data_IF_728252969219
#
_entry.id   IF_728252969219
#
_cell.length_a   1.000
_cell.length_b   1.000
_cell.length_c   1.000
_cell.angle_alpha   90.00
_cell.angle_beta   90.00
_cell.angle_gamma   90.00
#
_symmetry.space_group_name_H-M   'P 1'
#
loop_
_entity.id
_entity.type
_entity.pdbx_description
1 polymer ?
#
# COMPACT_ATOMS: atom_id res chain seq x y z
N UNK A 1 32.97 -5.15 30.54
CA UNK A 1 31.58 -5.58 30.24
C UNK A 1 31.14 -5.50 28.25
N UNK A 2 31.03 -6.06 27.73
CA UNK A 2 30.65 -6.30 26.26
C UNK A 2 29.83 -6.05 26.35
N UNK A 3 28.70 -5.30 25.61
CA UNK A 3 28.00 -4.71 25.38
C UNK A 3 27.47 -5.18 24.42
N UNK A 4 26.60 -6.40 24.83
CA UNK A 4 25.89 -7.16 23.66
C UNK A 4 24.70 -6.40 23.31
N UNK A 5 25.44 -6.11 21.75
CA UNK A 5 24.17 -5.39 21.11
C UNK A 5 22.99 -6.48 20.86
N UNK A 6 21.98 -6.10 21.97
CA UNK A 6 20.70 -7.48 21.72
C UNK A 6 19.95 -7.06 20.59
N UNK A 7 20.03 -7.35 19.36
CA UNK A 7 19.49 -7.72 18.54
C UNK A 7 17.88 -8.53 18.78
N UNK A 8 17.03 -6.95 18.45
CA UNK A 8 16.02 -7.56 18.82
C UNK A 8 15.27 -8.60 18.13
N UNK A 9 14.54 -9.46 18.77
CA UNK A 9 14.42 -11.00 18.18
C UNK A 9 13.43 -10.89 17.13
N UNK A 10 13.60 -11.60 15.94
CA UNK A 10 13.09 -11.92 14.78
C UNK A 10 12.29 -12.82 14.87
N UNK A 11 10.93 -12.41 13.97
CA UNK A 11 9.51 -13.29 13.75
C UNK A 11 10.14 -13.99 12.82
N UNK A 12 10.12 -15.57 12.79
CA UNK A 12 10.40 -16.16 11.30
C UNK A 12 8.90 -16.72 10.84
N UNK A 13 9.38 -16.74 9.94
CA UNK A 13 7.98 -16.90 9.01
C UNK A 13 8.24 -18.29 7.49
N UNK A 14 7.10 -19.10 7.44
CA UNK A 14 7.44 -20.03 6.14
C UNK A 14 6.07 -19.87 5.46
N UNK A 15 6.34 -20.39 4.11
CA UNK A 15 4.46 -20.15 3.39
C UNK A 15 4.83 -21.76 2.78
N UNK A 16 3.56 -21.93 2.76
CA UNK A 16 3.08 -23.92 2.67
C UNK A 16 4.15 -24.13 3.79
N UNK A 17 4.58 -25.81 2.42
CA UNK A 17 5.54 -26.34 3.64
C UNK A 17 7.17 -25.67 3.56
N UNK A 18 7.55 -24.82 3.29
CA UNK A 18 8.61 -24.57 2.82
C UNK A 18 8.90 -24.54 4.52
N UNK A 19 10.92 -24.28 4.44
CA UNK A 19 11.39 -23.76 5.15
C UNK A 19 10.89 -22.32 6.12
N UNK A 20 11.58 -22.11 7.60
CA UNK A 20 11.12 -21.01 8.13
C UNK A 20 12.59 -19.96 7.97
N UNK A 21 12.40 -18.78 7.68
CA UNK A 21 13.12 -17.90 7.07
C UNK A 21 12.85 -16.51 8.02
N UNK A 22 13.82 -15.31 7.94
CA UNK A 22 13.42 -14.18 8.92
C UNK A 22 13.88 -13.13 7.87
N UNK A 23 13.00 -12.65 7.16
CA UNK A 23 12.71 -11.54 6.58
C UNK A 23 11.91 -10.75 7.26
N UNK A 24 11.93 -9.46 7.26
CA UNK A 24 10.84 -8.69 7.62
C UNK A 24 10.25 -8.31 6.49
N UNK A 25 9.79 -9.02 5.39
CA UNK A 25 9.09 -8.63 3.97
C UNK A 25 8.60 -10.07 3.10
N UNK A 26 7.32 -10.24 3.12
CA UNK A 26 6.77 -11.20 2.39
C UNK A 26 5.51 -10.82 1.40
N UNK A 27 5.73 -11.59 0.52
CA UNK A 27 4.42 -11.41 -0.65
C UNK A 27 4.30 -12.87 -1.10
N UNK A 28 2.72 -12.75 -1.02
CA UNK A 28 1.44 -14.36 -0.86
C UNK A 28 0.47 -14.21 -1.66
N UNK A 29 0.42 -15.06 -2.84
CA UNK A 29 -0.65 -15.21 -3.13
C UNK A 29 -1.78 -15.91 -2.74
N UNK A 30 -3.32 -15.45 -3.50
CA UNK A 30 -4.12 -15.96 -2.55
C UNK A 30 -4.35 -17.24 -1.65
N UNK A 31 -3.69 -18.07 -2.78
CA UNK A 31 -3.40 -19.96 -2.12
C UNK A 31 -2.76 -20.13 -1.38
N UNK A 32 -1.70 -19.53 -0.76
CA UNK A 32 -0.71 -19.61 -0.26
C UNK A 32 -0.74 -19.21 1.56
N UNK A 33 -0.62 -20.62 2.14
CA UNK A 33 -0.25 -20.55 3.95
C UNK A 33 0.54 -20.18 4.06
N UNK A 34 0.34 -18.89 5.36
CA UNK A 34 1.47 -18.41 5.59
C UNK A 34 1.45 -18.96 7.17
N UNK A 35 2.64 -19.44 7.90
CA UNK A 35 3.00 -19.82 8.99
C UNK A 35 4.07 -18.98 10.01
N UNK A 36 3.60 -17.85 10.89
CA UNK A 36 4.43 -17.13 12.07
C UNK A 36 5.04 -18.20 12.68
N UNK A 37 6.12 -17.58 13.46
CA UNK A 37 7.21 -18.33 14.37
C UNK A 37 7.59 -17.10 15.39
N UNK A 38 7.18 -17.15 16.49
CA UNK A 38 8.37 -16.39 17.70
C UNK A 38 8.40 -17.19 18.59
N UNK A 39 9.66 -18.11 18.98
CA UNK A 39 9.77 -19.49 20.13
C UNK A 39 10.69 -18.64 20.93
N UNK A 40 11.24 -18.83 21.96
CA UNK A 40 11.97 -18.54 23.17
C UNK A 40 11.85 -20.22 24.08
N UNK A 41 12.81 -20.56 24.75
CA UNK A 41 13.21 -21.39 25.67
C UNK A 41 12.39 -20.52 26.82
N UNK A 42 11.96 -21.45 28.10
CA UNK A 42 11.14 -20.80 29.03
C UNK A 42 10.20 -19.58 28.64
N UNK A 43 9.46 -19.59 28.02
CA UNK A 43 8.35 -18.67 27.88
C UNK A 43 7.08 -18.78 28.41
N UNK A 44 7.05 -17.55 29.32
CA UNK A 44 5.37 -17.92 30.34
C UNK A 44 4.13 -17.64 29.56
N UNK A 45 4.51 -16.94 28.73
CA UNK A 45 3.05 -16.73 27.77
C UNK A 45 3.79 -15.74 26.09
N UNK A 46 3.10 -15.40 25.28
CA UNK A 46 3.42 -15.22 23.67
C UNK A 46 2.01 -14.38 23.63
N UNK A 47 2.57 -13.43 23.34
CA UNK A 47 0.89 -12.26 22.61
C UNK A 47 1.27 -11.53 21.20
N UNK A 48 0.61 -11.75 20.58
CA UNK A 48 0.85 -11.47 19.10
C UNK A 48 0.01 -9.98 18.65
N UNK A 49 0.62 -9.28 17.48
CA UNK A 49 -0.59 -8.03 17.60
C UNK A 49 -0.21 -7.55 16.15
N UNK A 50 -1.69 -7.30 15.79
CA UNK A 50 -1.30 -6.47 14.03
C UNK A 50 -1.33 -4.98 14.28
N UNK A 51 -0.28 -4.24 13.96
CA UNK A 51 0.32 -2.88 13.72
C UNK A 51 -0.75 -2.75 12.38
N UNK A 52 -1.70 -1.25 12.96
CA UNK A 52 -2.70 -1.32 11.43
C UNK A 52 -2.76 0.44 11.47
N UNK A 53 -1.63 0.62 10.51
CA UNK A 53 -1.97 2.42 10.11
C UNK A 53 -3.07 2.87 10.14
N UNK A 54 -3.92 4.05 10.67
CA UNK A 54 -4.70 4.65 10.70
C UNK A 54 -4.73 5.17 8.71
N UNK A 55 -5.97 4.54 7.55
CA UNK A 55 -5.84 4.97 6.52
C UNK A 55 -6.54 6.32 5.93
N UNK A 56 -7.37 6.14 7.57
CA UNK A 56 -8.52 7.41 7.01
C UNK A 56 -8.26 8.68 6.97
N UNK A 57 -7.16 8.87 7.70
CA UNK A 57 -6.36 10.20 7.85
C UNK A 57 -5.83 10.87 6.36
N UNK A 58 -5.44 12.25 6.17
CA UNK A 58 -4.55 12.86 5.25
C UNK A 58 -3.72 13.55 5.83
N UNK A 59 -2.55 12.07 5.06
CA UNK A 59 -0.96 12.82 6.17
C UNK A 59 -0.75 13.63 4.53
N UNK A 60 0.30 14.32 4.63
CA UNK A 60 1.30 14.67 4.04
C UNK A 60 2.86 15.23 4.77
N UNK A 61 3.81 15.52 3.44
CA UNK A 61 4.97 15.79 3.29
C UNK A 61 5.09 17.35 2.84
N UNK A 62 3.87 17.73 2.17
CA UNK A 62 4.13 19.27 1.51
C UNK A 62 2.61 19.82 1.96
N UNK A 63 2.35 21.06 1.68
CA UNK A 63 0.77 21.59 1.57
C UNK A 63 0.43 21.28 0.28
N UNK A 64 -0.90 20.89 0.63
CA UNK A 64 -1.96 20.62 -0.42
C UNK A 64 -1.74 21.52 -1.50
N UNK A 65 -2.36 21.39 -2.85
CA UNK A 65 -2.64 22.47 -3.91
C UNK A 65 -3.33 23.53 -3.18
N UNK A 66 -4.66 23.38 -1.73
CA UNK A 66 -5.43 24.57 -1.61
C UNK A 66 -5.05 25.22 -0.61
N UNK A 67 -3.49 25.15 0.15
CA UNK A 67 -3.20 25.31 1.21
C UNK A 67 -2.02 27.04 0.54
N UNK A 68 -2.16 27.45 1.73
CA UNK A 68 -1.00 28.52 1.88
C UNK A 68 0.69 28.11 1.31
N UNK A 69 1.19 28.21 0.34
CA UNK A 69 2.51 27.90 -0.31
C UNK A 69 2.53 26.30 -0.70
N UNK A 70 1.49 26.29 -1.76
CA UNK A 70 1.14 25.12 -2.19
C UNK A 70 2.18 24.18 -2.75
N UNK A 71 2.35 22.86 -2.36
CA UNK A 71 3.35 21.89 -2.73
C UNK A 71 4.60 21.84 -2.15
N UNK A 72 5.01 23.00 -0.88
CA UNK A 72 5.91 23.37 -0.41
C UNK A 72 6.44 22.45 0.33
N UNK A 73 7.61 21.84 0.50
CA UNK A 73 7.72 20.79 1.43
C UNK A 73 8.04 21.07 2.55
N UNK A 74 7.49 20.17 3.93
CA UNK A 74 6.97 20.49 5.36
C UNK A 74 7.76 19.49 6.36
N UNK A 75 8.26 18.75 5.34
CA UNK A 75 9.33 17.66 6.13
C UNK A 75 8.40 16.57 6.57
N UNK A 76 8.40 14.80 7.03
CA UNK A 76 7.89 13.90 6.79
C UNK A 76 6.53 14.31 7.92
N UNK A 77 5.52 13.85 7.67
CA UNK A 77 4.33 13.80 8.49
C UNK A 77 4.36 12.88 9.27
N UNK A 78 3.38 13.08 10.43
CA UNK A 78 3.47 11.86 11.57
C UNK A 78 2.24 11.15 11.09
N UNK A 79 2.88 9.83 10.99
CA UNK A 79 1.71 8.79 10.67
C UNK A 79 1.18 8.15 12.04
N UNK A 80 -0.29 7.91 12.15
CA UNK A 80 -0.78 7.18 13.23
C UNK A 80 -0.98 5.64 13.10
N UNK A 81 -0.45 4.76 14.11
CA UNK A 81 -0.94 3.49 14.17
C UNK A 81 -1.57 2.46 15.14
N UNK A 82 -2.59 2.03 15.29
CA UNK A 82 -3.20 1.27 16.14
C UNK A 82 -2.06 -0.29 16.30
N UNK A 83 -2.09 -0.77 17.77
CA UNK A 83 -1.50 -1.57 17.68
C UNK A 83 -2.84 -2.40 18.38
N UNK A 84 -2.84 -3.18 18.17
CA UNK A 84 -4.79 -4.62 17.85
C UNK A 84 -3.74 -5.78 18.28
N UNK A 85 -3.81 -6.51 19.65
CA UNK A 85 -3.89 -8.11 19.86
C UNK A 85 -4.88 -8.77 18.79
N UNK A 86 -4.18 -10.02 18.59
CA UNK A 86 -4.21 -11.05 18.13
C UNK A 86 -4.86 -12.14 19.11
N UNK A 87 -6.03 -11.91 19.50
CA UNK A 87 -6.66 -12.87 20.84
C UNK A 87 -6.36 -14.33 20.58
N UNK A 88 -6.72 -14.59 19.53
CA UNK A 88 -6.19 -16.07 18.53
C UNK A 88 -5.46 -16.56 18.26
N UNK A 89 -4.42 -15.85 18.72
CA UNK A 89 -2.64 -16.14 18.84
C UNK A 89 -2.02 -16.40 19.98
N UNK A 90 -2.88 -16.06 21.38
CA UNK A 90 -2.34 -15.80 22.62
C UNK A 90 -1.74 -16.97 23.01
N UNK A 91 -0.50 -17.16 23.51
CA UNK A 91 0.34 -18.04 24.12
C UNK A 91 0.67 -19.28 22.82
N UNK A 92 0.20 -19.14 21.79
CA UNK A 92 1.15 -19.93 20.68
C UNK A 92 2.40 -19.57 20.06
N UNK A 93 3.40 -20.17 19.87
CA UNK A 93 4.97 -20.07 19.27
C UNK A 93 5.02 -19.83 18.16
N UNK A 94 3.83 -20.64 17.13
CA UNK A 94 3.79 -20.88 15.83
C UNK A 94 2.17 -20.52 15.39
N UNK A 95 1.74 -19.93 14.53
CA UNK A 95 0.24 -19.91 14.78
C UNK A 95 0.45 -19.70 12.63
N UNK A 96 -0.83 -19.60 12.25
CA UNK A 96 -1.28 -19.43 10.89
C UNK A 96 -2.37 -18.41 10.70
N UNK A 97 -1.60 -17.46 9.97
CA UNK A 97 -2.13 -16.01 9.34
C UNK A 97 -3.27 -16.32 8.21
N UNK A 98 -4.54 -16.08 8.74
CA UNK A 98 -5.60 -16.28 7.86
C UNK A 98 -6.61 -15.10 7.08
N UNK A 99 -7.26 -14.71 6.76
CA UNK A 99 -8.21 -13.46 6.01
C UNK A 99 -8.98 -12.97 7.16
N UNK A 100 -9.21 -14.58 7.86
CA UNK A 100 -10.62 -14.14 8.89
C UNK A 100 -10.38 -13.58 9.84
N UNK A 101 -8.69 -13.58 10.35
CA UNK A 101 -7.91 -12.76 11.16
C UNK A 101 -7.81 -11.72 10.91
N UNK A 102 -7.34 -11.42 9.78
CA UNK A 102 -7.18 -9.95 9.36
C UNK A 102 -8.75 -8.94 9.23
N UNK A 103 -9.64 -9.94 9.25
CA UNK A 103 -11.09 -9.26 8.75
C UNK A 103 -11.63 -8.84 10.48
N UNK A 104 -11.27 -9.99 11.60
CA UNK A 104 -11.73 -9.97 12.76
C UNK A 104 -11.04 -8.96 13.35
N UNK A 105 -9.69 -8.18 12.51
CA UNK A 105 -9.19 -7.17 13.68
C UNK A 105 -9.13 -5.64 12.74
N UNK A 106 -10.01 -5.44 11.93
CA UNK A 106 -10.54 -4.63 10.64
C UNK A 106 -10.83 -3.00 11.34
N UNK A 107 -9.89 -1.97 11.51
CA UNK A 107 -10.47 -0.64 12.11
C UNK A 107 -11.92 -0.53 11.91
N UNK A 108 -12.61 -0.08 12.76
CA UNK A 108 -14.45 0.23 12.42
C UNK A 108 -14.39 1.77 11.94
N UNK A 109 -13.35 1.89 11.51
CA UNK A 109 -13.64 3.86 11.38
C UNK A 109 -12.90 3.56 9.69
N UNK A 110 -12.52 3.01 8.93
CA UNK A 110 -11.51 2.60 8.24
C UNK A 110 -12.35 2.34 6.82
N UNK A 111 -12.75 3.51 6.16
CA UNK A 111 -13.45 3.12 4.54
C UNK A 111 -11.98 2.52 3.74
N UNK A 112 -10.98 2.40 3.84
CA UNK A 112 -9.86 1.63 2.84
C UNK A 112 -9.34 0.67 3.40
N UNK A 113 -9.80 0.05 4.57
CA UNK A 113 -9.44 -0.88 5.10
C UNK A 113 -9.91 -2.45 4.15
N UNK A 114 -8.95 -3.36 3.55
CA UNK A 114 -9.11 -4.46 2.92
C UNK A 114 -8.32 -5.71 3.86
N UNK A 115 -9.21 -6.64 3.85
CA UNK A 115 -9.16 -7.58 4.83
C UNK A 115 -8.25 -8.77 3.56
N UNK A 116 -8.60 -9.14 2.29
CA UNK A 116 -8.27 -10.01 1.05
C UNK A 116 -6.61 -9.19 0.71
N UNK A 117 -6.72 -8.22 0.38
CA UNK A 117 -5.50 -7.95 -0.35
C UNK A 117 -3.96 -7.08 0.50
N UNK A 118 -3.62 -6.69 0.08
CA UNK A 118 -2.98 -5.17 0.74
C UNK A 118 -1.74 -5.89 1.69
N UNK A 119 -1.15 -4.64 2.41
CA UNK A 119 -0.37 -5.26 3.45
C UNK A 119 -0.69 -4.81 4.80
N UNK A 120 -0.05 -5.78 5.81
CA UNK A 120 -0.35 -5.87 6.93
C UNK A 120 1.09 -6.28 7.97
N UNK A 121 0.62 -5.39 9.19
CA UNK A 121 2.12 -5.41 10.23
C UNK A 121 2.21 -6.20 11.50
N UNK A 122 3.06 -7.04 11.65
CA UNK A 122 3.24 -7.84 12.83
C UNK A 122 4.19 -7.94 14.03
N UNK A 123 3.48 -7.70 15.24
CA UNK A 123 4.48 -7.53 16.50
C UNK A 123 4.32 -8.57 17.24
N UNK A 124 5.37 -9.37 17.96
CA UNK A 124 4.91 -10.27 18.86
C UNK A 124 6.43 -10.05 20.15
N UNK A 125 5.51 -10.47 21.16
CA UNK A 125 5.87 -9.99 22.63
C UNK A 125 6.64 -11.57 23.56
N UNK A 126 6.85 -12.11 23.84
CA UNK A 126 7.24 -12.76 25.07
C UNK A 126 7.41 -12.53 26.77
N UNK A 127 6.86 -13.14 27.18
CA UNK A 127 7.27 -13.02 28.50
C UNK A 127 8.00 -13.90 29.08
N UNK A 128 9.25 -14.35 29.54
CA UNK A 128 10.28 -15.27 29.87
C UNK A 128 9.58 -15.44 31.62
N UNK A 129 9.89 -17.07 32.14
CA UNK A 129 9.80 -17.51 33.35
C UNK A 129 9.81 -16.27 34.41
N UNK A 130 11.35 -15.69 34.08
CA UNK A 130 12.19 -14.95 34.74
C UNK A 130 11.60 -13.63 35.10
N UNK A 131 10.38 -12.94 34.28
CA UNK A 131 9.66 -11.88 34.12
C UNK A 131 10.40 -11.12 33.02
N UNK A 132 11.47 -11.18 32.32
CA UNK A 132 12.02 -10.24 31.30
C UNK A 132 10.91 -10.22 29.83
N UNK A 133 10.50 -9.64 29.06
CA UNK A 133 10.11 -9.13 28.31
C UNK A 133 10.91 -9.06 26.81
N UNK A 134 10.46 -9.83 26.36
CA UNK A 134 11.15 -9.99 24.89
C UNK A 134 10.51 -9.38 23.50
N UNK A 135 10.93 -8.71 22.78
CA UNK A 135 10.25 -7.90 22.17
C UNK A 135 10.84 -8.22 20.17
N UNK A 136 10.10 -9.05 19.23
CA UNK A 136 10.09 -8.19 18.25
C UNK A 136 9.89 -7.19 17.54
N UNK A 137 10.66 -6.08 16.22
CA UNK A 137 10.76 -5.27 15.70
C UNK A 137 8.77 -4.77 15.49
N UNK A 138 8.35 -3.68 16.10
CA UNK A 138 6.63 -3.00 16.01
C UNK A 138 6.50 -1.98 16.35
N UNK A 139 5.80 -1.51 17.12
CA UNK A 139 4.99 -0.05 17.19
C UNK A 139 6.30 0.93 17.96
N UNK A 140 6.73 0.67 18.72
CA UNK A 140 7.88 0.97 19.09
C UNK A 140 9.01 1.34 18.11
N UNK A 141 9.12 1.32 17.36
CA UNK A 141 9.98 0.92 15.92
C UNK A 141 9.88 2.08 15.26
N UNK A 142 8.38 3.28 15.65
CA UNK A 142 7.97 4.27 14.69
C UNK A 142 8.80 5.41 15.01
N UNK A 143 9.80 5.62 13.75
CA UNK A 143 10.87 7.19 13.67
C UNK A 143 10.22 8.07 12.51
N UNK A 144 11.28 9.42 12.49
CA UNK A 144 10.57 10.36 11.89
C UNK A 144 10.08 9.96 10.39
N UNK A 145 10.47 9.01 9.36
CA UNK A 145 9.38 8.75 8.27
C UNK A 145 8.68 7.19 8.83
N UNK A 146 7.96 7.42 9.57
CA UNK A 146 7.54 6.18 10.13
C UNK A 146 7.56 4.83 10.38
N UNK A 147 6.95 4.07 10.51
CA UNK A 147 6.66 2.73 11.10
C UNK A 147 8.31 2.11 10.30
N UNK A 148 8.80 1.39 10.89
CA UNK A 148 10.80 0.72 10.37
C UNK A 148 10.23 -0.05 9.78
N UNK A 149 11.18 -0.67 8.48
CA UNK A 149 11.05 -1.86 7.51
C UNK A 149 11.86 -2.73 8.02
N UNK A 150 11.99 -3.11 9.46
CA UNK A 150 12.51 -3.93 10.20
C UNK A 150 10.99 -4.42 10.70
N UNK A 151 9.95 -4.16 10.47
CA UNK A 151 8.68 -4.63 11.59
C UNK A 151 8.44 -6.21 10.50
N UNK A 152 7.39 -6.80 10.96
CA UNK A 152 7.21 -7.80 10.02
C UNK A 152 6.24 -7.61 8.77
N UNK A 153 6.42 -7.22 7.79
CA UNK A 153 5.51 -6.88 6.84
C UNK A 153 4.79 -8.62 5.68
N UNK A 154 3.44 -8.35 5.73
CA UNK A 154 3.23 -9.53 5.04
C UNK A 154 2.60 -8.18 3.93
N UNK A 155 2.62 -9.07 2.97
CA UNK A 155 1.68 -8.64 1.69
C UNK A 155 0.95 -9.65 0.94
N UNK A 156 -0.26 -9.56 0.80
CA UNK A 156 -0.87 -10.08 0.19
C UNK A 156 -1.44 -9.88 -1.62
N UNK A 157 -0.96 -10.06 -2.74
CA UNK A 157 -1.20 -9.91 -3.42
C UNK A 157 -2.02 -10.41 -4.85
N UNK A 158 -3.02 -10.01 -5.30
CA UNK A 158 -3.79 -11.08 -5.76
C UNK A 158 -3.30 -11.65 -7.16
N UNK A 159 -2.27 -11.71 -7.96
CA UNK A 159 -1.37 -12.32 -8.63
C UNK A 159 -0.24 -11.92 -9.08
N UNK A 160 0.76 -12.41 -10.00
CA UNK A 160 2.04 -12.04 -10.05
C UNK A 160 2.09 -10.53 -11.20
N UNK A 161 1.11 -10.39 -11.65
CA UNK A 161 1.04 -8.89 -12.46
C UNK A 161 1.03 -8.02 -11.74
N UNK A 162 1.37 -6.68 -13.09
CA UNK A 162 1.89 -5.53 -12.31
C UNK A 162 0.60 -4.91 -11.46
N UNK A 163 -0.81 -5.30 -11.84
CA UNK A 163 -1.76 -5.00 -10.76
C UNK A 163 -1.82 -5.61 -9.86
N UNK A 164 -1.50 -7.01 -9.43
CA UNK A 164 -1.13 -7.75 -8.37
C UNK A 164 0.03 -7.17 -7.69
N UNK A 165 0.81 -6.64 -7.65
CA UNK A 165 1.70 -5.77 -7.23
C UNK A 165 1.42 -4.74 -6.82
N UNK A 166 0.23 -3.69 -7.50
CA UNK A 166 -0.15 -2.96 -6.66
C UNK A 166 -1.31 -3.16 -6.08
N UNK A 167 -1.84 -3.92 -5.82
CA UNK A 167 -2.81 -4.54 -4.58
C UNK A 167 -2.01 -4.57 -3.54
N UNK A 168 -1.09 -5.19 -3.60
CA UNK A 168 -0.17 -5.06 -2.27
C UNK A 168 0.18 -3.88 -1.65
N UNK A 169 -0.14 -2.25 -2.01
CA UNK A 169 -0.34 -1.29 -1.76
C UNK A 169 -2.01 -0.92 -0.55
N UNK A 170 -2.80 -1.49 -1.05
CA UNK A 170 -3.73 -1.87 0.24
C UNK A 170 -3.29 -1.55 1.27
N UNK A 171 -3.68 -0.76 2.32
CA UNK A 171 -3.61 -1.08 3.43
C UNK A 171 -2.72 0.18 4.12
N UNK A 172 -1.86 0.80 3.03
CA UNK A 172 -1.21 1.92 3.06
C UNK A 172 -1.67 2.98 3.12
N UNK A 173 -1.25 4.09 4.46
CA UNK A 173 -1.48 5.69 4.57
C UNK A 173 -0.55 6.49 3.04
N UNK A 174 -2.28 6.91 2.38
CA UNK A 174 -1.73 7.69 1.81
C UNK A 174 -1.11 9.24 2.26
N UNK A 175 -0.10 9.34 1.93
CA UNK A 175 0.70 10.73 1.74
C UNK A 175 0.72 11.76 0.71
N UNK A 176 0.58 13.14 0.83
CA UNK A 176 0.88 13.95 -0.25
C UNK A 176 2.36 14.17 -0.09
N UNK A 177 2.56 14.42 -1.41
CA UNK A 177 4.34 14.57 -1.15
C UNK A 177 5.35 13.38 -0.41
N UNK A 178 4.03 12.12 -0.55
CA UNK A 178 5.73 11.15 -0.28
C UNK A 178 6.66 10.94 -0.96
N UNK A 179 8.06 10.33 -0.41
CA UNK A 179 8.84 9.69 -0.92
C UNK A 179 9.43 8.79 -1.05
N UNK A 180 10.64 8.37 -2.11
CA UNK A 180 10.91 6.81 -2.71
C UNK A 180 11.16 5.75 -1.12
N UNK A 181 11.75 6.45 -0.74
CA UNK A 181 11.62 5.56 1.00
C UNK A 181 10.39 5.78 1.39
N UNK A 182 9.58 5.96 1.57
CA UNK A 182 8.35 5.60 1.88
C UNK A 182 7.75 4.83 1.51
N UNK A 183 7.39 4.88 0.17
CA UNK A 183 6.85 4.38 -1.16
C UNK A 183 6.89 3.01 -0.91
N UNK A 184 8.47 2.69 -1.33
CA UNK A 184 9.37 1.80 -0.95
C UNK A 184 9.03 0.82 -0.29
N UNK A 185 8.93 1.20 1.06
CA UNK A 185 8.66 0.48 2.19
C UNK A 185 7.93 0.11 2.93
N UNK A 186 6.65 0.84 2.06
CA UNK A 186 5.21 0.69 2.32
C UNK A 186 4.72 1.53 3.43
N UNK A 187 5.46 2.87 3.47
CA UNK A 187 5.08 3.55 4.81
C UNK A 187 3.73 4.60 4.78
N UNK A 188 4.22 4.68 3.16
CA UNK A 188 2.96 5.69 2.91
C UNK A 188 3.42 6.21 1.56
N UNK A 189 1.91 6.56 0.99
CA UNK A 189 2.17 7.01 -1.18
C UNK A 189 1.44 7.44 -1.69
N UNK A 190 1.51 8.17 -2.33
CA UNK A 190 1.00 9.11 -3.04
C UNK A 190 0.62 8.39 -4.79
N UNK A 191 -0.38 9.55 -5.55
CA UNK A 191 -1.28 9.19 -6.70
C UNK A 191 -0.24 8.38 -7.62
N UNK A 192 1.25 9.21 -7.87
CA UNK A 192 2.05 8.97 -8.58
C UNK A 192 3.53 7.67 -7.90
N UNK A 193 3.69 7.95 -7.36
CA UNK A 193 5.24 7.24 -6.19
C UNK A 193 4.23 5.76 -6.36
N UNK A 194 2.91 5.24 -5.99
CA UNK A 194 2.57 4.33 -5.73
C UNK A 194 2.54 3.49 -7.26
N UNK A 195 2.66 3.51 -8.52
CA UNK A 195 2.83 3.67 -9.91
C UNK A 195 3.99 2.87 -9.83
N UNK A 196 5.02 3.79 -9.43
CA UNK A 196 6.09 3.98 -9.73
C UNK A 196 6.80 2.40 -8.66
N UNK A 197 6.56 3.08 -7.49
CA UNK A 197 7.02 1.60 -6.47
C UNK A 197 6.40 0.69 -6.72
N UNK A 198 5.29 0.31 -7.18
CA UNK A 198 5.11 -1.01 -7.64
C UNK A 198 5.82 -1.59 -8.70
N UNK A 199 6.23 -0.56 -10.03
CA UNK A 199 7.46 -1.28 -10.45
C UNK A 199 8.71 -1.65 -10.03
N UNK A 200 8.73 -0.65 -9.18
CA UNK A 200 10.55 -1.07 -8.56
C UNK A 200 10.08 -2.66 -7.43
N UNK A 201 9.47 -2.50 -6.95
CA UNK A 201 9.07 -3.57 -6.29
C UNK A 201 8.81 -4.95 -6.78
N UNK A 202 8.09 -4.88 -7.88
CA UNK A 202 7.97 -6.01 -9.26
C UNK A 202 9.40 -6.20 -9.60
N UNK A 203 10.23 -5.24 -10.03
CA UNK A 203 11.34 -5.34 -10.33
C UNK A 203 12.43 -5.88 -9.73
N UNK A 204 12.47 -5.74 -8.47
CA UNK A 204 12.84 -6.10 -7.22
C UNK A 204 14.25 -4.72 -7.35
N UNK A 205 13.93 -3.85 -8.35
CA UNK A 205 15.05 -2.63 -8.47
C UNK A 205 14.49 -1.54 -6.84
N UNK A 206 15.58 -0.39 -6.94
CA UNK A 206 15.92 0.95 -6.20
C UNK A 206 14.86 1.57 -6.80
N UNK A 207 14.36 2.86 -5.89
CA UNK A 207 13.38 3.84 -6.21
C UNK A 207 14.26 4.92 -5.50
N UNK A 208 15.13 5.52 -6.76
CA UNK A 208 15.75 6.58 -6.29
C UNK A 208 15.77 8.02 -6.30
N UNK A 209 14.05 8.21 -7.64
CA UNK A 209 13.66 9.98 -8.12
C UNK A 209 12.52 9.50 -7.61
N UNK A 210 11.88 10.28 -7.19
CA UNK A 210 10.90 11.03 -7.09
C UNK A 210 9.39 11.60 -8.03
N UNK A 211 8.90 10.98 -8.75
CA UNK A 211 8.17 11.16 -9.45
C UNK A 211 7.10 11.51 -9.50
N UNK A 212 6.65 12.96 -9.50
CA UNK A 212 5.35 13.65 -9.88
C UNK A 212 4.87 12.84 -11.39
N UNK A 213 3.29 13.56 -11.24
CA UNK A 213 2.30 13.11 -12.40
C UNK A 213 2.87 13.65 -13.73
N UNK A 214 3.34 14.95 -13.91
CA UNK A 214 3.90 15.91 -15.32
C UNK A 214 4.51 14.63 -15.91
N UNK A 215 5.83 14.33 -14.56
CA UNK A 215 6.78 13.84 -15.41
C UNK A 215 6.67 11.89 -15.77
N UNK A 216 5.05 11.24 -14.94
CA UNK A 216 5.09 10.16 -15.70
C UNK A 216 4.47 10.49 -16.79
N UNK A 217 3.56 11.59 -16.82
CA UNK A 217 2.48 11.81 -18.29
C UNK A 217 3.60 12.31 -19.58
N UNK A 218 4.88 12.69 -19.61
CA UNK A 218 5.90 13.32 -20.15
C UNK A 218 6.48 11.92 -21.05
N UNK A 219 6.49 11.06 -19.68
CA UNK A 219 7.09 9.62 -19.87
C UNK A 219 6.61 8.41 -20.76
N UNK A 220 5.55 8.06 -20.38
CA UNK A 220 4.37 7.23 -20.78
C UNK A 220 4.29 7.89 -22.25
N UNK A 221 4.16 6.59 -23.15
CA UNK A 221 3.17 6.75 -24.43
C UNK A 221 1.66 6.89 -24.51
N UNK A 222 0.99 7.97 -24.69
CA UNK A 222 -0.37 8.56 -24.34
C UNK A 222 -1.02 7.57 -25.64
N UNK A 223 -1.81 6.83 -25.54
CA UNK A 223 -2.98 6.55 -25.93
C UNK A 223 -4.26 7.36 -26.37
N UNK A 224 -4.83 7.84 -25.40
CA UNK A 224 -5.83 8.87 -25.32
C UNK A 224 -6.30 9.44 -25.07
N UNK A 225 -6.91 10.90 -25.42
CA UNK A 225 -6.86 11.98 -25.25
C UNK A 225 -8.15 13.04 -24.91
N UNK A 226 -8.95 12.52 -23.84
CA UNK A 226 -10.45 12.86 -24.02
C UNK A 226 -10.74 13.94 -22.99
N UNK A 227 -11.81 14.68 -23.14
CA UNK A 227 -12.44 15.16 -21.98
C UNK A 227 -13.54 13.97 -21.25
N UNK A 228 -13.22 14.20 -19.50
CA UNK A 228 -14.46 13.07 -18.86
C UNK A 228 -15.27 14.20 -18.14
N UNK A 229 -16.29 14.14 -17.81
CA UNK A 229 -17.67 14.89 -16.75
C UNK A 229 -17.96 13.66 -16.44
N UNK A 230 -18.17 14.11 -14.76
CA UNK A 230 -18.85 12.48 -14.12
C UNK A 230 -18.95 11.21 -14.53
N UNK A 231 -17.73 11.15 -14.87
CA UNK A 231 -16.83 9.92 -14.96
C UNK A 231 -16.99 9.34 -16.74
N UNK A 232 -17.68 10.19 -17.31
CA UNK A 232 -18.08 9.86 -18.75
C UNK A 232 -17.31 10.62 -19.74
N UNK A 233 -16.95 9.48 -20.76
CA UNK A 233 -15.74 9.90 -21.69
C UNK A 233 -16.35 11.07 -22.29
N UNK A 234 -15.83 12.34 -23.24
CA UNK A 234 -16.91 12.93 -24.25
C UNK A 234 -16.82 12.51 -25.57
N UNK A 235 -15.77 11.16 -25.99
CA UNK A 235 -16.16 10.22 -27.09
C UNK A 235 -16.25 8.73 -26.66
N UNK A 236 -16.95 7.99 -27.32
CA UNK A 236 -16.65 6.76 -26.77
C UNK A 236 -15.14 6.03 -27.02
N UNK A 237 -14.71 5.29 -26.15
CA UNK A 237 -13.79 4.47 -25.60
C UNK A 237 -13.63 3.14 -25.60
N UNK A 238 -13.06 2.57 -26.36
CA UNK A 238 -13.46 0.86 -26.37
C UNK A 238 -12.25 0.14 -25.44
N UNK A 239 -12.73 -0.82 -24.27
CA UNK A 239 -11.90 -1.40 -23.93
C UNK A 239 -10.83 -2.77 -24.66
N UNK A 240 -9.57 -2.97 -24.41
CA UNK A 240 -8.96 -3.73 -25.58
C UNK A 240 -8.62 -3.01 -27.20
N UNK A 241 -9.05 -1.94 -27.60
CA UNK A 241 -8.93 -1.47 -28.64
C UNK A 241 -8.41 0.20 -28.12
N UNK A 242 -8.95 0.55 -27.77
CA UNK A 242 -8.52 2.13 -27.56
C UNK A 242 -7.65 2.15 -26.40
N UNK A 243 -7.40 1.19 -25.40
CA UNK A 243 -6.63 0.98 -23.75
C UNK A 243 -7.35 0.16 -23.41
N UNK A 244 -6.12 -0.77 -22.23
CA UNK A 244 -6.23 -2.02 -22.01
C UNK A 244 -6.50 -1.89 -20.32
N UNK A 245 -7.39 -2.84 -19.38
CA UNK A 245 -6.96 -3.05 -18.05
C UNK A 245 -5.19 -2.95 -17.55
N UNK A 246 -5.11 -2.19 -16.89
CA UNK A 246 -3.47 -1.38 -16.34
C UNK A 246 -3.06 -1.07 -16.86
N UNK A 247 -4.02 0.02 -18.25
CA UNK A 247 -3.27 1.38 -18.66
C UNK A 247 -3.31 2.47 -17.36
N UNK A 248 -2.79 2.94 -17.26
CA UNK A 248 -2.59 4.50 -16.41
C UNK A 248 -3.80 5.53 -17.44
N UNK A 249 -4.37 6.39 -16.27
CA UNK A 249 -5.35 7.58 -16.17
C UNK A 249 -5.08 8.76 -15.56
N UNK A 250 -4.62 9.78 -16.33
CA UNK A 250 -4.47 10.85 -15.44
C UNK A 250 -4.95 12.03 -16.01
N UNK A 251 -5.48 12.65 -15.13
CA UNK A 251 -6.15 14.23 -15.32
C UNK A 251 -5.54 15.40 -14.65
N UNK A 252 -5.97 16.61 -15.92
CA UNK A 252 -5.58 17.87 -15.51
C UNK A 252 -7.20 18.66 -15.02
N UNK A 253 -7.48 19.10 -14.30
CA UNK A 253 -8.86 19.51 -13.65
C UNK A 253 -9.09 20.91 -14.67
N UNK A 254 -8.11 21.76 -14.82
CA UNK A 254 -8.24 22.65 -15.46
C UNK A 254 -7.34 22.87 -17.05
N UNK A 255 -8.08 23.46 -18.19
CA UNK A 255 -7.64 23.28 -19.33
C UNK A 255 -5.64 23.81 -19.72
N UNK A 256 -5.79 24.87 -18.97
CA UNK A 256 -4.29 24.88 -19.14
C UNK A 256 -3.32 25.19 -17.95
N UNK A 257 -3.94 24.03 -16.98
CA UNK A 257 -3.69 23.49 -15.66
C UNK A 257 -2.48 22.23 -16.30
N UNK A 258 -1.66 21.72 -15.09
CA UNK A 258 -0.92 20.66 -15.26
C UNK A 258 -1.82 19.59 -15.27
N UNK A 259 -1.03 17.93 -15.40
CA UNK A 259 -2.17 16.89 -14.89
C UNK A 259 -1.42 16.54 -13.10
N UNK A 260 -2.74 16.61 -12.31
CA UNK A 260 -2.65 16.80 -10.87
C UNK A 260 -2.66 15.38 -9.90
N UNK A 261 -3.24 14.28 -10.85
CA UNK A 261 -3.39 12.84 -10.36
C UNK A 261 -3.74 12.08 -12.10
N UNK A 262 -2.97 10.92 -10.95
CA UNK A 262 -2.76 9.50 -11.76
C UNK A 262 -3.31 8.46 -10.76
N UNK A 263 -4.08 7.34 -11.61
CA UNK A 263 -4.65 6.08 -11.87
C UNK A 263 -4.29 5.26 -12.08
N UNK A 264 -4.75 4.08 -12.01
CA UNK A 264 -4.83 2.75 -13.09
C UNK A 264 -6.40 1.93 -13.60
N UNK A 265 -6.48 2.21 -14.46
CA UNK A 265 -7.72 1.63 -15.45
C UNK A 265 -8.05 0.35 -15.06
N UNK A 266 -9.09 -0.11 -13.95
CA UNK A 266 -9.30 -1.68 -13.00
C UNK A 266 -10.15 -2.76 -13.91
N UNK A 267 -11.05 -2.29 -14.26
CA UNK A 267 -12.30 -3.45 -14.74
C UNK A 267 -13.47 -2.85 -15.32
N UNK A 268 -14.12 -3.30 -16.39
CA UNK A 268 -14.84 -2.98 -17.05
C UNK A 268 -16.15 -3.38 -16.30
N UNK A 269 -16.85 -2.82 -15.23
CA UNK A 269 -17.63 -3.43 -14.24
C UNK A 269 -18.87 -4.14 -14.78
N UNK A 270 -19.54 -3.13 -16.11
CA UNK A 270 -20.72 -3.26 -16.33
C UNK A 270 -21.01 -4.90 -17.95
N UNK A 271 -19.49 -4.62 -17.96
CA UNK A 271 -19.47 -5.22 -19.27
C UNK A 271 -19.75 -5.14 -20.49
N UNK A 272 -20.05 -4.13 -20.56
CA UNK A 272 -20.32 -3.02 -21.94
C UNK A 272 -19.41 -2.63 -23.10
N UNK A 273 -18.42 -3.03 -22.31
CA UNK A 273 -16.66 -3.02 -23.60
C UNK A 273 -16.60 -1.46 -23.23
N UNK A 274 -16.93 -0.08 -23.05
CA UNK A 274 -16.82 0.82 -22.93
C UNK A 274 -16.49 1.66 -21.91
N UNK A 275 -15.40 2.69 -21.87
CA UNK A 275 -15.19 3.74 -20.82
C UNK A 275 -16.25 4.68 -20.17
N UNK A 276 -16.73 4.19 -18.99
CA UNK A 276 -17.92 4.88 -18.52
C UNK A 276 -17.47 4.92 -17.06
N UNK A 277 -18.83 5.67 -16.14
CA UNK A 277 -18.92 5.84 -14.65
C UNK A 277 -18.97 4.70 -13.96
N UNK A 278 -19.35 3.27 -14.51
CA UNK A 278 -19.26 2.29 -13.52
C UNK A 278 -18.06 1.91 -13.19
N UNK A 279 -17.19 2.01 -14.73
CA UNK A 279 -16.05 1.30 -14.61
C UNK A 279 -15.08 1.77 -13.55
N UNK A 280 -14.04 0.32 -12.81
CA UNK A 280 -13.40 0.82 -11.61
C UNK A 280 -11.93 1.38 -12.20
N UNK A 281 -11.52 2.32 -11.20
CA UNK A 281 -10.22 2.24 -10.88
C UNK A 281 -9.10 2.17 -10.10
N UNK A 282 -8.01 1.86 -10.05
CA UNK A 282 -7.23 1.77 -8.62
C UNK A 282 -6.90 3.51 -8.30
N UNK A 283 -6.67 4.08 -7.19
CA UNK A 283 -5.88 5.02 -7.16
C UNK A 283 -5.69 5.61 -5.93
N UNK A 284 -4.90 6.61 -5.47
CA UNK A 284 -4.20 6.89 -4.37
C UNK A 284 -3.91 8.68 -4.13
N UNK A 285 -4.31 9.28 -3.03
CA UNK A 285 -3.58 10.77 -3.13
C UNK A 285 -4.87 11.52 -2.88
N UNK A 286 -5.46 12.18 -2.01
CA UNK A 286 -4.99 12.12 -0.56
C UNK A 286 -5.23 10.82 0.22
N UNK A 287 -6.24 10.19 -0.60
CA UNK A 287 -6.44 8.86 0.35
C UNK A 287 -5.82 7.97 0.06
N UNK A 288 -5.40 6.88 1.39
CA UNK A 288 -4.94 5.31 0.66
C UNK A 288 -5.16 4.65 -0.60
N UNK A 289 -4.73 3.81 -1.25
CA UNK A 289 -5.07 3.04 -2.19
C UNK A 289 -6.32 2.43 -2.00
N UNK A 290 -7.29 2.55 -3.42
CA UNK A 290 -8.18 1.58 -3.14
C UNK A 290 -9.21 2.48 -4.23
N UNK A 291 -10.04 1.34 -4.71
CA UNK A 291 -10.75 0.90 -6.08
C UNK A 291 -12.17 1.72 -5.60
N UNK A 292 -12.11 2.20 -6.80
CA UNK A 292 -13.33 3.41 -6.70
C UNK A 292 -14.28 3.36 -8.45
N UNK A 293 -15.62 3.17 -8.35
CA UNK A 293 -15.93 4.05 -9.97
C UNK A 293 -15.16 5.29 -10.22
N UNK A 294 -15.19 5.11 -11.65
CA UNK A 294 -14.95 6.60 -12.05
C UNK A 294 -15.35 7.86 -12.23
N UNK A 295 -17.12 7.55 -11.89
CA UNK A 295 -17.86 8.75 -11.39
C UNK A 295 -17.27 9.27 -9.96
N UNK A 296 -16.55 8.63 -9.29
CA UNK A 296 -16.03 9.09 -8.18
C UNK A 296 -14.55 9.14 -7.79
N UNK A 297 -13.78 8.76 -8.56
CA UNK A 297 -12.39 8.83 -8.71
C UNK A 297 -11.49 9.88 -9.09
N UNK A 298 -12.39 11.54 -9.10
CA UNK A 298 -12.04 12.54 -9.32
C UNK A 298 -10.92 12.39 -10.51
N UNK A 299 -11.53 12.05 -11.58
CA UNK A 299 -11.22 11.88 -13.11
C UNK A 299 -11.88 13.15 -13.94
N UNK A 300 -12.26 14.10 -13.51
CA UNK A 300 -13.38 15.23 -14.13
C UNK A 300 -12.40 16.40 -14.59
N UNK A 301 -12.29 16.38 -16.18
CA UNK A 301 -11.97 17.50 -16.54
C UNK A 301 -10.58 16.21 -18.09
N UNK A 302 -9.43 17.44 -18.41
CA UNK A 302 -8.98 16.56 -19.57
C UNK A 302 -8.25 15.50 -19.71
N UNK A 303 -8.45 14.36 -19.37
CA UNK A 303 -7.47 12.88 -19.21
C UNK A 303 -6.90 12.53 -20.47
N UNK A 304 -5.81 11.72 -20.26
CA UNK A 304 -4.82 11.40 -20.86
C UNK A 304 -4.95 9.23 -20.13
N UNK A 305 -5.43 8.44 -21.23
CA UNK A 305 -4.74 7.47 -20.84
C UNK A 305 -3.49 6.90 -21.18
N UNK A 306 -2.38 6.35 -20.33
CA UNK A 306 -1.08 5.98 -20.76
C UNK A 306 -0.65 4.56 -20.97
N UNK A 307 -0.33 4.41 -21.82
CA UNK A 307 0.50 2.78 -21.82
C UNK A 307 0.95 2.53 -20.11
N UNK A 308 0.43 1.55 -20.05
CA UNK A 308 1.32 0.91 -18.47
C UNK A 308 2.82 0.34 -19.50
N UNK A 309 3.87 0.71 -19.35
CA UNK A 309 5.00 0.38 -19.42
C UNK A 309 6.03 0.27 -18.25
N UNK A 310 7.11 -0.43 -18.18
CA UNK A 310 8.08 0.15 -16.66
C UNK A 310 9.25 0.98 -17.29
N UNK A 311 9.32 1.94 -16.20
CA UNK A 311 9.69 3.03 -15.95
C UNK A 311 11.83 3.00 -15.75
#
# INVERSE_FOLDING_TARGET
MLSQLLFAAEISHKIDDGAFTQKSAVYLTPKQKLTLRFKFNNAKSIKWYQIIPDTSKFYKNANHPWEPNAYKWTGYGKLDYKRVPIKSFENQSEVVLTRDILEQNRPSNSPYYNSKLGSFWFEAEVTLENGKVVKSSGIHNIGRKGLSPKVLRVSYMLDKSYIGYLTTFFNVPGIFGSMPYQSRNYIGVDCADVLVATSKVMNKAKNEKNYNVVMLVDKFKTKVKTQILKGTPSKKLTWGKAFKQGDFIAVKYRPKGRYAHIGMLYADENKNGILDKEDSIINAGPNALHLTPLSQGAFDGTVVILKNEDL
#
